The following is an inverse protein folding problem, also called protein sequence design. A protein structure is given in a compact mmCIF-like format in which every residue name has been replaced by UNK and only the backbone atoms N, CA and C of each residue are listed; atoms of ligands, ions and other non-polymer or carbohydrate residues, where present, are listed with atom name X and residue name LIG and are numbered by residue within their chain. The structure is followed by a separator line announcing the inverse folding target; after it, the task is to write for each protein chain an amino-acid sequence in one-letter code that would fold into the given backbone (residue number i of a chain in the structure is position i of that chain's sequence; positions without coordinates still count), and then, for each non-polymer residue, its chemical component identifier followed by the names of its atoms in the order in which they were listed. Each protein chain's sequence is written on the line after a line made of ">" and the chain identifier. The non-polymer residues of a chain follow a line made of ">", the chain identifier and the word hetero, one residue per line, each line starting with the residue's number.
data_IF_773922803897
#
_entry.id   IF_773922803897
#
_cell.length_a   1.000
_cell.length_b   1.000
_cell.length_c   1.000
_cell.angle_alpha   90.00
_cell.angle_beta   90.00
_cell.angle_gamma   90.00
#
_symmetry.space_group_name_H-M   'P 1'
#
loop_
_entity.id
_entity.type
_entity.pdbx_description
1 polymer ?
#
# COMPACT_ATOMS: atom_id res chain seq x y z
N UNK A 1 -17.22 7.30 11.17
CA UNK A 1 -17.56 8.08 9.84
C UNK A 1 -17.24 6.50 9.12
N UNK A 2 -17.58 6.31 7.71
CA UNK A 2 -17.40 5.64 7.09
C UNK A 2 -16.74 6.23 5.73
N UNK A 3 -15.85 5.59 5.02
CA UNK A 3 -14.66 6.40 3.85
C UNK A 3 -15.89 6.45 2.61
N UNK A 4 -16.87 5.65 2.58
CA UNK A 4 -17.88 6.00 1.51
C UNK A 4 -18.68 7.39 1.75
N UNK A 5 -18.91 7.47 2.83
CA UNK A 5 -19.46 8.55 2.87
C UNK A 5 -18.69 10.07 2.80
N UNK A 6 -17.11 9.94 2.25
CA UNK A 6 -16.69 11.04 2.11
C UNK A 6 -16.84 11.56 0.83
N UNK A 7 -17.76 10.90 0.04
CA UNK A 7 -18.12 11.03 -1.54
C UNK A 7 -19.30 12.29 -1.16
N UNK A 8 -19.56 12.71 -0.48
CA UNK A 8 -20.47 13.97 0.27
C UNK A 8 -19.91 14.75 -0.45
N UNK A 9 -18.69 14.90 -0.04
CA UNK A 9 -17.83 16.03 -0.35
C UNK A 9 -17.26 15.86 -1.97
N UNK A 10 -17.32 15.11 -2.91
CA UNK A 10 -16.52 14.78 -4.05
C UNK A 10 -16.30 15.99 -4.52
N UNK A 11 -16.91 17.08 -4.43
CA UNK A 11 -16.24 18.91 -5.14
C UNK A 11 -15.69 19.34 -4.36
N UNK A 12 -14.93 18.88 -2.92
CA UNK A 12 -13.69 18.99 -2.95
C UNK A 12 -12.48 17.98 -2.61
N UNK A 13 -12.83 17.01 -3.46
CA UNK A 13 -11.61 15.98 -3.84
C UNK A 13 -11.81 16.22 -5.00
N UNK A 14 -12.39 16.77 -6.17
CA UNK A 14 -12.26 16.46 -7.78
C UNK A 14 -12.22 18.01 -8.05
N UNK A 15 -12.12 18.80 -8.73
CA UNK A 15 -11.69 19.73 -9.86
C UNK A 15 -11.84 20.50 -11.05
N UNK A 16 -12.35 21.10 -11.60
CA UNK A 16 -11.72 20.91 -13.02
C UNK A 16 -10.50 21.59 -13.58
N UNK A 17 -10.16 22.07 -12.76
CA UNK A 17 -9.04 22.85 -12.79
C UNK A 17 -7.53 21.50 -11.98
N UNK A 18 -6.35 21.73 -12.94
CA UNK A 18 -5.44 20.75 -12.00
C UNK A 18 -5.66 20.65 -11.24
N UNK A 19 -5.32 19.16 -10.06
CA UNK A 19 -5.90 19.28 -8.71
C UNK A 19 -4.81 17.92 -8.33
N UNK A 20 -4.18 18.24 -6.81
CA UNK A 20 -3.41 16.83 -6.24
C UNK A 20 -4.91 16.59 -4.65
N UNK A 21 -5.14 15.19 -5.07
CA UNK A 21 -5.88 14.86 -3.47
C UNK A 21 -5.30 13.93 -2.44
N UNK A 22 -4.82 14.13 -1.71
CA UNK A 22 -4.41 12.86 -0.91
C UNK A 22 -5.47 12.78 0.17
N UNK A 23 -5.78 11.41 0.29
CA UNK A 23 -7.20 10.82 0.69
C UNK A 23 -6.67 9.77 2.01
N UNK A 24 -6.42 9.96 3.06
CA UNK A 24 -6.70 9.29 4.51
C UNK A 24 -7.66 8.21 4.57
N UNK A 25 -7.98 6.79 3.65
CA UNK A 25 -9.32 5.95 4.00
C UNK A 25 -8.84 5.21 5.54
N UNK A 26 -10.07 5.12 6.43
CA UNK A 26 -10.38 4.81 7.72
C UNK A 26 -10.50 3.24 8.12
N UNK A 27 -11.51 2.95 7.17
CA UNK A 27 -12.64 1.94 7.41
C UNK A 27 -12.17 0.37 7.40
N UNK A 28 -11.06 0.46 6.77
CA UNK A 28 -10.04 -0.43 6.40
C UNK A 28 -9.07 -1.34 8.13
N UNK A 29 -9.35 0.20 8.63
CA UNK A 29 -8.07 -0.24 9.89
C UNK A 29 -8.64 -1.07 10.59
N UNK A 30 -7.96 -1.61 11.72
CA UNK A 30 -8.14 -2.42 12.77
C UNK A 30 -8.60 -1.61 13.97
N UNK A 31 -9.01 -2.26 14.95
CA UNK A 31 -9.24 -3.57 15.18
C UNK A 31 -10.19 -4.28 14.71
N UNK A 32 -10.13 -5.70 13.84
CA UNK A 32 -11.16 -6.16 13.36
C UNK A 32 -12.22 -7.07 14.11
N UNK A 33 -12.79 -6.30 15.52
CA UNK A 33 -13.72 -6.72 16.38
C UNK A 33 -14.92 -6.36 16.61
N UNK A 34 -15.60 -6.33 17.50
CA UNK A 34 -16.98 -5.45 17.26
C UNK A 34 -16.93 -4.08 18.20
N UNK A 35 -15.67 -3.98 18.51
CA UNK A 35 -15.99 -2.83 18.58
C UNK A 35 -15.98 -1.43 17.52
N UNK A 36 -15.13 -1.83 16.17
CA UNK A 36 -15.62 -1.36 14.96
C UNK A 36 -16.67 -1.79 14.53
N UNK A 37 -17.90 -2.19 14.57
CA UNK A 37 -19.17 -3.02 14.15
C UNK A 37 -19.65 -1.94 13.54
N UNK A 38 -19.92 -0.54 13.45
CA UNK A 38 -20.18 0.45 12.97
C UNK A 38 -19.68 0.07 11.12
N UNK A 39 -18.69 -0.22 11.48
CA UNK A 39 -17.90 -0.23 9.91
C UNK A 39 -18.12 -1.51 9.65
N UNK A 40 -18.19 -2.75 10.03
CA UNK A 40 -18.09 -4.26 9.65
C UNK A 40 -19.58 -4.47 9.42
N UNK A 41 -20.69 -4.31 10.42
CA UNK A 41 -21.94 -4.86 10.12
C UNK A 41 -22.66 -4.74 9.26
N UNK A 42 -22.29 -3.47 8.03
CA UNK A 42 -23.42 -3.38 7.00
C UNK A 42 -22.92 -3.96 5.76
N UNK A 43 -21.39 -5.04 5.93
CA UNK A 43 -20.88 -5.47 4.72
C UNK A 43 -20.86 -7.69 5.58
N UNK A 44 -20.88 -7.52 6.74
CA UNK A 44 -20.49 -8.93 7.46
C UNK A 44 -21.22 -9.69 6.34
N UNK A 45 -22.58 -9.44 5.89
CA UNK A 45 -23.13 -10.70 5.40
C UNK A 45 -22.77 -11.14 3.82
N UNK A 46 -22.28 -10.01 3.50
CA UNK A 46 -21.39 -9.94 2.26
C UNK A 46 -20.22 -10.77 2.27
N UNK A 47 -19.40 -10.60 3.41
CA UNK A 47 -18.11 -10.90 3.13
C UNK A 47 -18.37 -12.37 3.85
N UNK A 48 -19.17 -12.56 4.77
CA UNK A 48 -19.24 -14.54 4.46
C UNK A 48 -19.50 -14.91 3.71
N UNK A 49 -20.58 -14.24 2.46
CA UNK A 49 -20.63 -15.16 1.00
C UNK A 49 -19.62 -15.36 -0.05
N UNK A 50 -18.47 -14.59 0.18
CA UNK A 50 -17.62 -14.30 -0.44
C UNK A 50 -16.32 -14.99 -0.44
N UNK A 51 -16.29 -15.46 1.06
CA UNK A 51 -14.73 -15.94 2.13
C UNK A 51 -14.73 -16.97 1.37
N UNK A 52 -13.75 -17.71 0.86
CA UNK A 52 -13.42 -19.05 1.11
C UNK A 52 -12.45 -19.53 1.81
N UNK A 53 -13.71 -19.83 3.18
CA UNK A 53 -13.39 -20.23 4.48
C UNK A 53 -12.10 -21.30 4.03
N UNK A 54 -12.00 -21.93 3.29
CA UNK A 54 -11.14 -23.33 3.32
C UNK A 54 -9.82 -22.58 2.76
N UNK A 55 -9.50 -21.46 2.17
CA UNK A 55 -8.42 -21.07 1.98
C UNK A 55 -8.02 -20.22 2.81
N UNK A 56 -8.18 -20.24 3.98
CA UNK A 56 -8.09 -19.62 5.07
C UNK A 56 -7.35 -20.17 6.26
N UNK A 57 -6.54 -19.69 6.60
CA UNK A 57 -5.73 -20.79 7.77
C UNK A 57 -5.97 -20.46 9.37
N UNK A 58 -7.14 -19.90 9.49
CA UNK A 58 -7.61 -19.58 10.66
C UNK A 58 -7.72 -21.21 11.73
N UNK A 59 -7.45 -20.96 12.98
CA UNK A 59 -7.37 -22.77 13.76
C UNK A 59 -8.61 -22.46 14.57
N UNK A 60 -9.22 -21.20 14.91
CA UNK A 60 -10.20 -20.65 15.88
C UNK A 60 -11.71 -20.24 14.68
N UNK A 61 -12.35 -20.00 16.10
CA UNK A 61 -14.15 -19.29 15.05
C UNK A 61 -13.33 -17.98 15.89
N UNK A 62 -12.97 -17.37 16.67
CA UNK A 62 -12.64 -16.19 17.18
C UNK A 62 -11.65 -15.47 15.82
N UNK A 63 -10.55 -16.23 15.23
CA UNK A 63 -10.10 -15.78 14.13
C UNK A 63 -10.51 -15.93 12.73
N UNK A 64 -11.36 -16.69 12.54
CA UNK A 64 -12.15 -17.00 11.73
C UNK A 64 -13.22 -15.57 11.68
N UNK A 65 -13.93 -15.45 12.28
CA UNK A 65 -14.70 -13.84 12.81
C UNK A 65 -14.14 -12.69 12.79
N UNK A 66 -12.81 -12.51 13.34
CA UNK A 66 -12.17 -11.55 13.04
C UNK A 66 -11.45 -11.48 11.63
N UNK A 67 -11.11 -11.97 11.02
CA UNK A 67 -10.91 -12.27 9.33
C UNK A 67 -12.71 -11.89 8.50
N UNK A 68 -13.39 -12.56 9.11
CA UNK A 68 -14.46 -11.64 8.40
C UNK A 68 -14.75 -10.36 8.84
N UNK A 69 -14.51 -9.82 9.44
CA UNK A 69 -14.41 -8.15 9.64
C UNK A 69 -13.64 -7.77 9.54
N UNK A 70 -12.75 -8.13 9.15
CA UNK A 70 -11.06 -7.37 8.31
C UNK A 70 -11.81 -7.27 6.74
N UNK A 71 -12.53 -8.45 6.58
CA UNK A 71 -12.95 -8.84 5.24
C UNK A 71 -14.21 -7.41 5.16
N UNK A 72 -15.07 -7.43 5.95
CA UNK A 72 -16.06 -6.81 5.91
C UNK A 72 -15.52 -5.01 5.68
N UNK A 73 -14.39 -5.03 6.72
CA UNK A 73 -14.16 -3.61 6.77
C UNK A 73 -13.53 -3.25 5.38
N UNK A 74 -12.37 -4.07 4.43
CA UNK A 74 -12.14 -3.50 3.62
C UNK A 74 -13.14 -3.18 2.22
N UNK A 75 -14.38 -3.93 2.49
CA UNK A 75 -15.39 -3.74 1.71
C UNK A 75 -15.83 -2.19 1.42
N UNK A 76 -15.53 -1.47 2.81
CA UNK A 76 -16.37 -0.60 2.87
C UNK A 76 -15.08 0.61 2.28
N UNK A 77 -13.78 0.32 2.15
CA UNK A 77 -12.58 1.39 1.46
C UNK A 77 -13.32 1.10 -0.34
N UNK A 78 -13.50 -0.20 -0.36
CA UNK A 78 -13.75 -0.84 -1.70
C UNK A 78 -14.87 0.15 -1.93
N UNK A 79 -16.06 0.17 -1.34
CA UNK A 79 -17.15 1.02 -1.58
C UNK A 79 -16.99 2.15 -1.79
N UNK A 80 -15.86 2.68 -0.87
CA UNK A 80 -15.39 3.98 -1.37
C UNK A 80 -14.50 4.63 -2.67
N UNK A 81 -13.75 3.49 -2.87
CA UNK A 81 -13.01 3.69 -4.20
C UNK A 81 -13.98 3.45 -5.19
N UNK A 82 -14.79 2.65 -5.13
CA UNK A 82 -15.55 2.25 -6.35
C UNK A 82 -17.15 3.33 -7.15
N UNK A 83 -17.26 4.01 -5.71
CA UNK A 83 -18.09 5.51 -5.64
C UNK A 83 -17.28 6.54 -6.66
N UNK A 84 -16.08 6.90 -6.18
CA UNK A 84 -15.42 7.51 -6.57
C UNK A 84 -15.13 7.51 -7.78
N UNK A 85 -14.72 6.40 -8.34
CA UNK A 85 -14.08 6.20 -9.54
C UNK A 85 -15.69 6.54 -10.62
N UNK A 86 -17.09 5.75 -9.74
CA UNK A 86 -18.37 6.03 -11.12
C UNK A 86 -18.36 7.42 -10.63
N UNK A 87 -18.28 8.35 -10.00
CA UNK A 87 -18.75 10.01 -9.79
C UNK A 87 -17.83 10.47 -11.18
N UNK A 88 -16.52 10.03 -11.05
CA UNK A 88 -15.19 10.90 -11.84
C UNK A 88 -15.80 9.92 -13.24
N UNK A 89 -16.20 9.21 -13.42
CA UNK A 89 -16.74 8.50 -14.74
C UNK A 89 -17.82 9.12 -15.08
N UNK A 90 -18.78 9.35 -14.74
CA UNK A 90 -20.17 10.40 -15.07
C UNK A 90 -19.85 11.85 -15.03
N UNK A 91 -19.02 13.00 -14.18
CA UNK A 91 -18.72 13.80 -14.68
C UNK A 91 -17.67 14.31 -15.65
N UNK A 92 -16.97 12.87 -16.26
CA UNK A 92 -15.93 12.92 -17.96
C UNK A 92 -14.49 13.47 -17.01
N UNK A 93 -14.38 13.06 -15.85
CA UNK A 93 -12.63 13.58 -14.85
C UNK A 93 -12.04 12.15 -15.06
N UNK A 94 -12.95 11.22 -15.23
CA UNK A 94 -12.09 9.59 -15.50
C UNK A 94 -10.93 9.46 -16.17
N UNK A 95 -10.60 10.14 -17.47
CA UNK A 95 -9.73 9.96 -18.40
C UNK A 95 -8.30 10.87 -18.32
N UNK A 96 -8.79 11.54 -17.30
CA UNK A 96 -7.73 12.99 -16.88
C UNK A 96 -7.31 12.74 -15.60
N UNK A 97 -7.80 11.47 -15.18
CA UNK A 97 -7.96 10.98 -13.34
C UNK A 97 -6.51 9.74 -13.39
N UNK A 98 -5.36 10.28 -12.43
CA UNK A 98 -5.11 8.95 -12.07
C UNK A 98 -5.18 8.94 -10.59
N UNK A 99 -5.87 7.36 -10.06
CA UNK A 99 -5.73 6.56 -8.68
C UNK A 99 -4.42 6.23 -8.49
N UNK A 100 -4.12 6.67 -7.46
CA UNK A 100 -2.98 6.06 -6.73
C UNK A 100 -3.07 4.93 -5.54
N UNK A 101 -3.03 4.06 -5.49
CA UNK A 101 -3.81 3.51 -3.92
C UNK A 101 -2.59 2.40 -3.65
N UNK A 102 -2.41 2.67 -2.36
CA UNK A 102 -1.65 2.11 -1.33
C UNK A 102 -2.15 1.61 0.26
N UNK A 103 -1.57 1.22 0.75
CA UNK A 103 -1.69 1.29 2.14
C UNK A 103 0.12 2.15 2.99
N UNK A 104 0.09 2.39 4.32
CA UNK A 104 0.56 2.66 4.95
C UNK A 104 1.48 1.15 5.61
N UNK A 105 0.73 -0.03 5.93
CA UNK A 105 1.27 -0.75 6.36
C UNK A 105 0.22 -2.40 6.20
N UNK A 106 0.80 -3.08 6.87
CA UNK A 106 -0.15 -4.07 6.32
C UNK A 106 -0.97 -4.21 7.44
N UNK A 107 -2.17 -5.47 7.98
CA UNK A 107 -3.15 -5.33 8.28
C UNK A 107 -2.92 -6.12 9.56
N UNK A 108 -2.00 -4.98 10.45
CA UNK A 108 -0.93 -5.51 11.66
C UNK A 108 -1.98 -5.81 13.28
N UNK A 109 -3.19 -5.16 13.01
CA UNK A 109 -4.31 -5.25 14.24
C UNK A 109 -5.14 -6.33 14.55
N UNK A 110 -4.72 -7.56 13.88
CA UNK A 110 -5.42 -8.88 14.41
C UNK A 110 -4.68 -9.04 15.97
N UNK A 111 -5.51 -9.36 16.73
CA UNK A 111 -5.76 -9.91 17.88
C UNK A 111 -4.82 -11.31 18.03
N UNK A 112 -4.56 -12.35 17.53
CA UNK A 112 -3.65 -13.42 16.94
C UNK A 112 -2.85 -12.97 15.35
N UNK A 113 -1.24 -12.52 15.50
CA UNK A 113 -0.39 -12.59 14.87
C UNK A 113 -0.02 -13.76 14.08
N UNK A 114 -0.56 -14.98 14.63
CA UNK A 114 0.00 -16.51 13.69
C UNK A 114 -1.08 -16.08 12.73
N UNK A 115 -2.34 -15.43 12.50
CA UNK A 115 -3.28 -16.07 11.46
C UNK A 115 -2.71 -15.31 10.03
N UNK A 116 -2.04 -14.11 10.75
CA UNK A 116 -1.43 -12.77 9.25
C UNK A 116 -0.08 -13.52 9.07
N UNK A 117 0.61 -14.38 9.82
CA UNK A 117 1.94 -14.37 9.78
C UNK A 117 1.93 -15.78 8.51
N UNK A 118 0.46 -16.72 8.96
CA UNK A 118 0.36 -18.16 8.25
C UNK A 118 -0.26 -17.60 6.81
N UNK A 119 -1.34 -16.43 6.70
CA UNK A 119 -1.84 -16.12 5.63
C UNK A 119 -0.69 -15.10 4.53
N UNK A 120 0.19 -14.84 5.26
CA UNK A 120 1.64 -14.29 4.48
C UNK A 120 2.55 -15.26 4.19
N UNK A 121 2.67 -16.72 5.05
CA UNK A 121 3.95 -17.39 4.68
C UNK A 121 5.11 -17.27 5.49
N UNK A 122 4.89 -15.88 6.13
CA UNK A 122 6.25 -15.67 6.85
C UNK A 122 5.80 -15.07 7.78
N UNK A 123 6.72 -14.94 9.29
CA UNK A 123 6.73 -14.18 10.54
C UNK A 123 8.09 -12.80 10.66
N UNK A 124 8.85 -12.86 9.76
CA UNK A 124 10.02 -11.86 9.11
C UNK A 124 8.87 -10.33 9.10
N UNK A 125 8.90 -9.53 10.00
CA UNK A 125 8.40 -8.62 10.16
C UNK A 125 8.39 -7.11 8.89
N UNK A 126 9.62 -7.28 8.40
CA UNK A 126 9.85 -6.56 7.19
C UNK A 126 8.76 -7.15 5.83
N UNK A 127 9.30 -8.68 5.49
CA UNK A 127 8.16 -9.60 4.56
C UNK A 127 7.15 -9.98 4.81
N UNK A 128 6.23 -9.16 5.93
CA UNK A 128 5.14 -8.69 6.65
C UNK A 128 3.73 -7.70 5.77
N UNK A 129 5.47 -7.25 5.42
CA UNK A 129 4.93 -5.28 5.30
C UNK A 129 4.98 -5.34 3.22
N UNK A 130 4.74 -6.61 2.88
CA UNK A 130 4.88 -6.56 1.78
C UNK A 130 2.82 -6.34 1.46
N UNK A 131 2.42 -5.65 0.75
CA UNK A 131 0.88 -4.82 0.31
C UNK A 131 0.80 -4.49 -0.87
N UNK A 132 -0.16 -4.75 -1.65
CA UNK A 132 -1.00 -4.06 -2.61
C UNK A 132 -0.84 -2.92 -3.06
N UNK A 133 -0.46 -2.55 -3.81
CA UNK A 133 -0.20 -1.17 -4.82
C UNK A 133 -0.87 -1.37 -6.01
N UNK A 134 -1.67 -0.36 -6.37
CA UNK A 134 -2.93 -0.47 -7.37
C UNK A 134 -2.30 1.01 -8.09
N UNK A 135 -2.12 1.24 -9.41
CA UNK A 135 -2.24 2.76 -10.13
C UNK A 135 -3.37 2.23 -10.93
N UNK A 136 -4.67 3.25 -11.31
CA UNK A 136 -5.93 3.56 -12.10
C UNK A 136 -5.88 4.75 -12.59
N UNK A 137 -6.11 4.47 -14.27
CA UNK A 137 -6.89 5.55 -14.78
C UNK A 137 -7.69 4.97 -15.88
N UNK A 138 -8.82 5.26 -16.29
CA UNK A 138 -9.54 5.32 -17.69
C UNK A 138 -9.29 5.18 -18.93
N UNK A 139 -9.62 3.59 -19.30
CA UNK A 139 -8.98 2.93 -20.35
C UNK A 139 -7.54 2.44 -20.59
N UNK A 140 -6.67 2.80 -19.40
CA UNK A 140 -5.65 1.55 -19.27
C UNK A 140 -5.54 0.62 -19.65
N UNK A 141 -4.81 -0.47 -20.01
CA UNK A 141 -4.86 -1.71 -20.41
C UNK A 141 -3.93 -2.73 -19.05
N UNK A 142 -4.90 -3.32 -18.34
CA UNK A 142 -4.83 -3.95 -17.10
C UNK A 142 -3.20 -4.25 -17.00
N UNK A 143 -2.05 -4.34 -16.50
CA UNK A 143 -1.12 -5.30 -16.69
C UNK A 143 -0.53 -5.53 -15.29
N UNK A 144 0.37 -6.38 -14.58
CA UNK A 144 0.81 -6.95 -13.70
C UNK A 144 1.92 -6.78 -13.54
N UNK A 145 2.90 -5.87 -12.45
CA UNK A 145 4.51 -5.61 -12.33
C UNK A 145 5.03 -6.57 -11.19
N UNK A 146 5.97 -7.51 -11.59
CA UNK A 146 6.62 -8.04 -11.08
C UNK A 146 7.67 -7.50 -9.79
N UNK A 147 7.39 -6.27 -10.63
CA UNK A 147 8.78 -5.06 -9.80
C UNK A 147 8.50 -5.40 -8.39
N UNK A 148 9.36 -5.23 -7.53
CA UNK A 148 9.51 -5.24 -6.07
C UNK A 148 9.47 -3.28 -6.21
N UNK A 149 8.59 -2.40 -5.37
CA UNK A 149 8.55 -1.47 -5.06
C UNK A 149 8.20 -0.69 -3.54
N UNK A 150 8.49 0.57 -2.89
CA UNK A 150 7.96 0.65 -2.09
C UNK A 150 7.19 2.14 -1.64
N UNK A 151 6.78 2.70 -0.77
CA UNK A 151 6.02 3.81 -0.27
C UNK A 151 7.30 5.22 -0.79
N UNK A 152 8.21 4.62 -0.94
CA UNK A 152 9.65 5.53 -1.03
C UNK A 152 9.03 5.90 -3.06
N UNK A 153 9.12 5.23 -3.58
CA UNK A 153 8.80 5.32 -5.15
C UNK A 153 7.99 5.80 -5.31
N UNK A 154 6.80 6.16 -4.70
CA UNK A 154 5.30 6.73 -5.24
C UNK A 154 5.70 8.15 -5.28
N UNK A 155 6.37 8.84 -4.95
CA UNK A 155 6.55 10.41 -5.54
C UNK A 155 7.72 10.63 -6.80
N UNK A 156 8.80 10.01 -6.55
CA UNK A 156 9.21 10.07 -7.71
C UNK A 156 8.32 9.35 -9.23
N UNK A 157 7.30 8.51 -9.29
CA UNK A 157 6.27 8.05 -9.81
C UNK A 157 5.79 8.74 -10.17
N UNK A 158 5.34 9.46 -9.59
CA UNK A 158 3.79 10.65 -9.80
C UNK A 158 4.51 11.68 -10.82
N UNK A 159 5.69 12.41 -10.17
CA UNK A 159 6.98 13.24 -10.86
C UNK A 159 6.59 13.14 -12.23
N UNK A 160 7.19 11.32 -12.12
CA UNK A 160 7.78 10.96 -13.93
C UNK A 160 6.06 10.91 -14.67
N UNK A 161 5.31 10.05 -14.08
CA UNK A 161 4.14 10.31 -14.58
C UNK A 161 3.36 11.57 -15.10
N UNK A 162 3.61 12.56 -14.35
CA UNK A 162 2.66 13.85 -14.89
C UNK A 162 3.60 14.84 -15.22
N UNK A 163 5.16 14.52 -15.41
CA UNK A 163 6.50 15.38 -16.13
C UNK A 163 6.15 16.71 -15.62
N UNK A 164 6.23 16.27 -14.30
CA UNK A 164 6.20 17.64 -12.90
C UNK A 164 7.74 17.96 -13.21
N UNK A 165 7.72 19.74 -12.92
CA UNK A 165 9.14 20.04 -13.10
C UNK A 165 9.57 20.11 -11.21
N UNK A 166 10.98 18.67 -10.58
CA UNK A 166 11.37 18.60 -9.93
C UNK A 166 12.74 17.87 -9.89
N UNK A 167 13.10 18.13 -8.67
CA UNK A 167 14.71 17.81 -8.61
C UNK A 167 14.34 16.13 -7.86
N UNK A 168 15.06 15.50 -8.72
CA UNK A 168 14.61 13.84 -8.57
C UNK A 168 15.91 13.37 -7.74
N UNK A 169 16.93 14.27 -7.39
CA UNK A 169 18.18 14.11 -6.80
C UNK A 169 17.83 14.33 -4.62
N UNK A 170 16.21 14.48 -4.67
CA UNK A 170 15.89 14.96 -3.82
C UNK A 170 15.22 13.11 -2.82
N UNK A 171 14.55 12.55 -3.93
CA UNK A 171 13.96 11.18 -3.41
C UNK A 171 14.88 10.01 -3.42
N UNK A 172 14.66 9.38 -2.68
CA UNK A 172 15.53 7.72 -1.99
C UNK A 172 15.07 7.21 -3.22
N UNK A 173 13.51 7.18 -3.53
CA UNK A 173 13.10 6.00 -4.36
C UNK A 173 13.28 6.36 -5.84
N UNK A 174 12.46 4.98 -6.59
CA UNK A 174 12.89 5.24 -7.86
C UNK A 174 11.52 5.54 -8.72
N UNK A 175 11.34 5.70 -10.29
CA UNK A 175 10.02 5.50 -10.62
C UNK A 175 9.76 4.37 -10.81
N UNK A 176 9.40 4.12 -10.39
CA UNK A 176 8.46 2.21 -10.26
C UNK A 176 8.51 1.60 -12.30
N UNK A 177 7.81 2.36 -12.85
CA UNK A 177 7.92 2.50 -14.49
C UNK A 177 9.34 2.40 -14.79
N UNK A 178 10.13 3.19 -14.80
CA UNK A 178 11.75 3.00 -14.86
C UNK A 178 12.38 2.09 -15.28
N UNK A 179 13.50 2.10 -15.55
CA UNK A 179 14.67 1.34 -15.76
C UNK A 179 15.20 0.29 -14.19
N UNK A 180 15.44 1.45 -13.46
CA UNK A 180 15.78 1.57 -12.11
C UNK A 180 15.31 0.72 -11.08
N UNK A 181 15.54 0.51 -9.97
CA UNK A 181 14.59 0.32 -8.67
C UNK A 181 14.16 -1.00 -8.42
N UNK A 182 13.25 -1.67 -8.01
CA UNK A 182 13.12 -2.91 -7.64
C UNK A 182 13.53 -3.04 -6.45
N UNK A 183 14.07 -2.57 -5.94
CA UNK A 183 15.32 -3.06 -4.61
C UNK A 183 13.77 -2.42 -3.39
N UNK A 184 13.71 -2.79 -2.32
CA UNK A 184 12.81 -2.46 -1.56
C UNK A 184 14.01 -2.19 0.08
N UNK A 185 13.73 -0.78 0.65
CA UNK A 185 14.75 -0.78 1.71
C UNK A 185 14.10 -0.77 2.92
N UNK A 186 14.42 -1.40 4.48
CA UNK A 186 13.52 -0.95 5.30
C UNK A 186 14.65 -0.35 6.41
N UNK A 187 13.60 0.14 6.85
CA UNK A 187 14.42 1.15 8.45
C UNK A 187 15.63 0.54 9.02
N UNK A 188 15.92 -0.66 8.99
CA UNK A 188 16.83 -1.40 10.01
C UNK A 188 17.63 -1.54 9.00
N UNK A 189 17.85 -1.03 7.54
CA UNK A 189 18.85 -1.06 6.32
C UNK A 189 18.90 -2.80 5.82
N UNK A 190 18.37 -3.07 6.17
CA UNK A 190 17.64 -4.76 5.50
C UNK A 190 17.22 -4.37 3.97
N UNK A 191 17.12 -5.14 3.08
CA UNK A 191 17.02 -4.70 1.67
C UNK A 191 16.02 -6.20 1.57
N UNK A 192 15.33 -6.19 -0.16
CA UNK A 192 15.05 -6.97 -0.79
C UNK A 192 14.90 -6.67 -2.16
N UNK A 193 15.33 -7.42 -2.87
CA UNK A 193 15.11 -7.04 -4.43
C UNK A 193 14.03 -8.35 -5.10
N UNK A 194 12.91 -8.59 -4.72
CA UNK A 194 12.48 -10.19 -4.79
C UNK A 194 13.54 -11.40 -5.02
N UNK A 195 15.14 -11.56 -4.83
CA UNK A 195 15.52 -12.82 -5.23
C UNK A 195 15.98 -13.08 -3.66
N UNK A 196 16.89 -11.91 -3.25
CA UNK A 196 17.56 -11.63 -1.71
C UNK A 196 16.98 -10.75 -0.99
N UNK A 197 16.86 -11.47 0.38
CA UNK A 197 16.50 -10.84 1.21
C UNK A 197 17.75 -10.72 2.12
N UNK A 198 17.97 -9.82 2.44
CA UNK A 198 19.48 -9.41 3.46
C UNK A 198 19.13 -8.54 4.43
N UNK A 199 19.28 -9.14 5.87
CA UNK A 199 19.22 -8.32 6.88
C UNK A 199 20.10 -7.43 7.20
N UNK A 200 21.29 -7.30 6.90
CA UNK A 200 22.78 -6.53 6.92
C UNK A 200 23.61 -7.09 7.97
N UNK A 201 23.28 -7.88 9.25
CA UNK A 201 23.50 -8.61 10.12
C UNK A 201 24.36 -9.83 9.81
N UNK A 202 23.78 -10.40 8.75
CA UNK A 202 24.80 -11.66 8.03
C UNK A 202 25.82 -11.43 7.68
N UNK A 203 27.06 -12.59 8.04
CA UNK A 203 28.23 -12.91 7.47
C UNK A 203 28.04 -13.12 5.54
N UNK A 204 27.75 -12.13 4.92
CA UNK A 204 28.31 -12.10 3.62
C UNK A 204 29.41 -11.58 3.39
N UNK A 205 30.27 -12.98 2.40
CA UNK A 205 31.27 -12.88 1.45
C UNK A 205 31.07 -12.25 0.25
N UNK A 206 29.73 -12.13 -0.38
CA UNK A 206 29.39 -11.81 -1.79
C UNK A 206 29.60 -10.62 -2.34
N UNK A 207 30.48 -10.23 -3.30
CA UNK A 207 30.29 -9.00 -3.55
C UNK A 207 29.19 -7.99 -3.59
N UNK A 208 28.25 -8.54 -4.38
CA UNK A 208 27.24 -8.07 -5.34
C UNK A 208 26.31 -7.75 -3.71
N UNK A 209 26.19 -8.59 -2.43
CA UNK A 209 25.14 -8.64 -1.54
C UNK A 209 25.82 -7.15 -0.55
N UNK A 210 27.32 -7.32 -0.58
CA UNK A 210 28.14 -5.81 0.38
C UNK A 210 27.88 -5.00 -0.54
N UNK A 211 28.07 -4.66 -2.20
CA UNK A 211 27.97 -3.21 -2.61
C UNK A 211 26.47 -2.69 -2.40
N UNK A 212 25.18 -3.67 -2.51
CA UNK A 212 23.63 -3.39 -2.12
C UNK A 212 23.82 -3.17 -0.71
N UNK A 213 24.67 -3.34 0.03
CA UNK A 213 24.10 -3.05 1.46
C UNK A 213 25.14 -1.78 2.05
N UNK A 214 25.87 -1.25 1.33
CA UNK A 214 26.49 -0.08 1.12
C UNK A 214 25.59 0.85 0.36
N UNK A 215 25.32 0.77 -0.80
CA UNK A 215 24.10 1.65 -1.50
C UNK A 215 23.01 1.92 -0.41
N UNK A 216 22.04 0.96 0.10
CA UNK A 216 21.03 1.38 1.04
C UNK A 216 21.55 2.10 2.28
N UNK A 217 22.37 1.64 3.33
CA UNK A 217 22.97 2.51 3.69
C UNK A 217 23.23 4.05 3.38
N UNK A 218 24.05 4.45 2.24
CA UNK A 218 23.65 5.54 1.96
C UNK A 218 23.03 6.32 1.26
N UNK A 219 22.09 5.38 1.10
CA UNK A 219 20.80 6.29 0.20
C UNK A 219 19.96 6.72 1.27
N UNK A 220 20.10 5.69 2.70
CA UNK A 220 19.13 5.77 4.01
C UNK A 220 19.77 7.21 4.53
N UNK A 221 21.16 7.18 4.47
CA UNK A 221 21.65 8.30 5.29
C UNK A 221 21.42 9.75 4.45
N UNK A 222 21.38 9.55 3.23
CA UNK A 222 21.30 11.35 2.68
C UNK A 222 19.77 11.47 2.77
N UNK A 223 19.04 10.44 2.60
CA UNK A 223 17.62 10.78 2.88
C UNK A 223 17.25 11.27 4.69
N UNK A 224 18.02 10.60 5.50
CA UNK A 224 17.72 11.24 7.07
C UNK A 224 18.56 12.68 7.14
N UNK A 225 19.81 12.91 6.65
CA UNK A 225 20.68 14.37 6.47
C UNK A 225 19.23 15.27 5.41
N UNK A 226 18.78 14.99 4.97
CA UNK A 226 18.40 15.86 3.61
C UNK A 226 16.51 16.08 4.89
N UNK A 227 16.51 15.90 5.26
CA UNK A 227 15.13 15.85 6.03
C UNK A 227 15.59 16.95 7.63
N UNK A 228 16.64 16.25 8.14
CA UNK A 228 17.72 17.50 9.22
C UNK A 228 17.77 18.51 8.87
N UNK A 229 18.45 18.62 7.23
CA UNK A 229 18.89 19.78 6.74
C UNK A 229 17.75 21.12 6.17
N UNK A 230 16.33 20.43 6.86
CA UNK A 230 15.54 21.57 6.29
C UNK A 230 15.50 21.99 4.80
N UNK A 231 15.84 20.99 3.63
CA UNK A 231 15.75 21.23 3.00
C UNK A 231 14.50 21.05 2.01
#
# INVERSE_FOLDING_TARGET
>A
MLDSQLLRGYDQIVSDEPFFSFIITYSGHGPYTTEQQNISEPHLDRARAVIDYSAVPYTTEAQKEEYTRAVAQAMETDAFIGGLRKQLEADGHAKDTVLVLFTDHYCKYFSDTELIEAIKGTSDHNLLSNVPFVIWTEGITPQVSEKYVSTMDIAPTIVDLFSLDADLRYYIGNDMFGPDGGVVYFRNYAWYDGKTYDTGNDASTNPAVLAMREQVREQIDISQDTFRSDY
#
